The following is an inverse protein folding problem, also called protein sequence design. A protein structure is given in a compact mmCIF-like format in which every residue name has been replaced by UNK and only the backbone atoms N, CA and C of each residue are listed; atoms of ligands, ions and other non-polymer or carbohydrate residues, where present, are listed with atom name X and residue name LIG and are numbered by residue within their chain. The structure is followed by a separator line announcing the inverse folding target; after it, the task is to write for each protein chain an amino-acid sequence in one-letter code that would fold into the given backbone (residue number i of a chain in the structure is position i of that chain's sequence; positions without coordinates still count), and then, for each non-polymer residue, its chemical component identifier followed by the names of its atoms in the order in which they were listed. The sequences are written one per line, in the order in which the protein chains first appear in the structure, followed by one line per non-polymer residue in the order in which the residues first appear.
data_IF_788947219226
#
_entry.id   IF_788947219226
#
_cell.length_a   1.000
_cell.length_b   1.000
_cell.length_c   1.000
_cell.angle_alpha   90.00
_cell.angle_beta   90.00
_cell.angle_gamma   90.00
#
_symmetry.space_group_name_H-M   'P 1'
#
loop_
_entity.id
_entity.type
_entity.pdbx_description
1 polymer ?
#
# COMPACT_ATOMS: atom_id res chain seq x y z
N UNK A 1 12.38 20.96 -5.77
CA UNK A 1 11.77 19.45 -6.42
C UNK A 1 12.43 18.94 -4.92
N UNK A 2 11.06 18.27 -4.19
CA UNK A 2 11.55 17.08 -3.78
C UNK A 2 11.04 15.59 -4.39
N UNK A 3 12.27 15.14 -4.86
CA UNK A 3 12.12 14.04 -5.61
C UNK A 3 12.76 12.37 -4.42
N UNK A 4 11.57 11.83 -3.96
CA UNK A 4 11.25 11.23 -3.67
C UNK A 4 10.34 9.89 -3.52
N UNK A 5 9.90 9.23 -4.76
CA UNK A 5 8.82 8.45 -5.02
C UNK A 5 9.07 7.32 -3.85
N UNK A 6 10.41 7.15 -3.55
CA UNK A 6 10.59 5.36 -2.51
C UNK A 6 10.36 5.37 -0.90
N UNK A 7 9.85 7.01 -0.73
CA UNK A 7 9.64 6.96 0.84
C UNK A 7 8.17 7.04 0.62
N UNK A 8 7.29 6.85 -0.43
CA UNK A 8 5.88 7.67 -0.51
C UNK A 8 4.84 6.15 -0.19
N UNK A 9 5.90 5.29 -0.99
CA UNK A 9 5.00 3.63 -1.18
C UNK A 9 5.42 2.71 0.01
N UNK A 10 6.59 2.91 1.01
CA UNK A 10 5.85 2.37 2.20
C UNK A 10 5.09 2.61 2.98
N UNK A 11 4.63 4.03 3.42
CA UNK A 11 3.73 4.58 4.14
C UNK A 11 2.21 4.18 3.66
N UNK A 12 2.19 4.19 2.51
CA UNK A 12 1.07 3.65 1.63
C UNK A 12 0.54 1.85 2.35
N UNK A 13 1.79 0.76 2.35
CA UNK A 13 1.30 -0.31 2.43
C UNK A 13 0.89 -0.10 4.16
N UNK A 14 1.66 0.67 5.00
CA UNK A 14 0.63 0.52 6.23
C UNK A 14 -0.68 0.81 6.29
N UNK A 15 -0.38 1.93 5.62
CA UNK A 15 -2.12 2.67 6.18
C UNK A 15 -3.29 2.05 5.51
N UNK A 16 -2.95 0.98 4.37
CA UNK A 16 -3.66 -0.27 3.96
C UNK A 16 -4.05 -1.31 4.54
N UNK A 17 -3.09 -1.20 5.36
CA UNK A 17 -3.02 -2.83 6.40
C UNK A 17 -3.73 -2.26 7.76
N UNK A 18 -3.46 -1.12 8.25
CA UNK A 18 -4.16 -0.74 9.50
C UNK A 18 -5.47 -0.66 9.36
N UNK A 19 -6.07 -0.12 8.11
CA UNK A 19 -7.37 0.26 7.80
C UNK A 19 -8.28 -0.93 6.85
N UNK A 20 -8.01 -2.07 7.54
CA UNK A 20 -8.57 -3.36 6.72
C UNK A 20 -10.21 -2.93 7.00
N UNK A 21 -11.38 -1.43 6.89
CA UNK A 21 -12.58 -1.82 6.49
C UNK A 21 -12.42 -1.13 5.08
N UNK A 22 -11.67 -0.20 4.63
CA UNK A 22 -11.07 0.27 3.61
C UNK A 22 -10.96 -0.80 2.09
N UNK A 23 -11.39 -0.71 1.64
CA UNK A 23 -11.21 -1.32 -0.07
C UNK A 23 -9.61 -0.45 -0.29
N UNK A 24 -8.74 -1.72 -0.98
CA UNK A 24 -7.08 -1.15 -0.63
C UNK A 24 -6.86 -0.64 -2.19
N UNK A 25 -7.63 -0.88 -3.36
CA UNK A 25 -7.33 0.30 -4.51
C UNK A 25 -7.83 1.11 -4.37
N UNK A 26 -9.18 1.38 -3.66
CA UNK A 26 -9.49 2.89 -3.58
C UNK A 26 -8.68 3.81 -2.81
N UNK A 27 -8.15 3.15 -1.63
CA UNK A 27 -7.25 3.53 -0.94
C UNK A 27 -6.37 4.27 -1.84
N UNK A 28 -5.13 3.13 -2.07
CA UNK A 28 -4.14 3.14 -2.79
C UNK A 28 -4.20 4.52 -4.10
N UNK A 29 -5.80 4.61 -5.23
CA UNK A 29 -6.07 5.13 -5.94
C UNK A 29 -6.35 6.79 -6.15
N UNK A 30 -6.57 7.01 -4.70
CA UNK A 30 -7.11 8.43 -3.32
C UNK A 30 -5.66 8.95 -3.51
N UNK A 31 -4.91 8.16 -2.81
CA UNK A 31 -3.55 8.81 -2.08
C UNK A 31 -2.10 8.80 -3.07
N UNK A 32 -2.92 8.11 -3.99
CA UNK A 32 -1.46 8.55 -5.77
C UNK A 32 -2.15 9.28 -5.83
N UNK A 33 -3.64 9.55 -6.60
CA UNK A 33 -3.80 10.88 -7.02
C UNK A 33 -3.90 12.41 -5.96
N UNK A 34 -4.04 12.07 -5.06
CA UNK A 34 -3.26 13.48 -4.45
C UNK A 34 -1.92 13.91 -4.58
N UNK A 35 -0.85 12.96 -4.74
CA UNK A 35 0.82 12.97 -4.93
C UNK A 35 1.07 12.96 -5.66
N UNK A 36 0.40 11.91 -6.75
CA UNK A 36 1.24 12.00 -8.47
C UNK A 36 0.50 12.86 -9.40
N UNK A 37 1.70 13.28 -10.41
CA UNK A 37 0.68 14.21 -11.16
C UNK A 37 -0.17 13.13 -12.22
N UNK A 38 -1.21 13.20 -12.61
CA UNK A 38 -2.14 11.96 -13.41
C UNK A 38 -1.63 11.55 -15.01
N UNK A 39 -0.28 11.72 -15.39
CA UNK A 39 0.47 11.15 -16.41
C UNK A 39 1.22 9.73 -15.59
N UNK A 40 1.33 9.77 -14.40
CA UNK A 40 2.42 9.31 -13.30
C UNK A 40 1.32 8.11 -12.48
N UNK A 41 0.09 8.43 -12.06
CA UNK A 41 -0.42 7.91 -11.73
C UNK A 41 -0.63 6.44 -11.83
N UNK A 42 -0.94 5.99 -12.88
CA UNK A 42 -1.05 4.72 -13.17
C UNK A 42 0.07 3.51 -12.89
N UNK A 43 1.47 3.89 -13.38
CA UNK A 43 2.32 3.51 -13.18
C UNK A 43 2.67 3.16 -11.58
N UNK A 44 2.71 4.28 -11.01
CA UNK A 44 2.58 4.19 -9.29
C UNK A 44 1.63 3.32 -8.93
N UNK A 45 0.54 3.72 -8.85
CA UNK A 45 -0.42 2.41 -8.85
C UNK A 45 -0.47 0.68 -8.90
N UNK A 46 0.27 0.47 -9.89
CA UNK A 46 0.75 -1.04 -10.13
C UNK A 46 1.86 -1.08 -9.53
N UNK A 47 3.02 -0.12 -9.17
CA UNK A 47 3.72 -0.74 -8.45
C UNK A 47 2.95 -0.96 -6.89
N UNK A 48 2.54 -0.30 -6.25
CA UNK A 48 1.79 -0.26 -4.96
C UNK A 48 0.64 -1.44 -4.45
N UNK A 49 0.37 -1.85 -5.65
CA UNK A 49 -0.08 -2.68 -5.94
C UNK A 49 0.46 -4.13 -6.01
N UNK A 50 1.68 -4.13 -6.95
CA UNK A 50 2.51 -5.43 -6.95
C UNK A 50 3.17 -5.51 -5.60
N UNK A 51 3.70 -4.69 -5.32
CA UNK A 51 4.39 -4.21 -3.74
C UNK A 51 3.16 -5.03 -2.37
N UNK A 52 1.91 -4.68 -2.82
CA UNK A 52 1.15 -5.46 -1.72
C UNK A 52 0.51 -6.92 -1.93
N UNK A 53 0.71 -7.25 -3.39
CA UNK A 53 0.55 -8.60 -3.97
C UNK A 53 1.74 -9.42 -3.45
N UNK A 54 2.95 -9.11 -3.42
CA UNK A 54 4.41 -9.53 -2.61
C UNK A 54 4.44 -9.19 -1.26
N UNK A 55 3.42 -8.85 -0.62
CA UNK A 55 3.28 -8.70 0.47
C UNK A 55 3.05 -10.29 1.59
N UNK A 56 4.15 -10.62 2.21
CA UNK A 56 4.71 -11.65 3.09
C UNK A 56 4.95 -11.52 3.99
N UNK A 57 4.84 -12.35 5.47
CA UNK A 57 5.36 -12.49 6.37
C UNK A 57 6.91 -11.81 7.01
N UNK A 58 7.53 -12.52 6.22
CA UNK A 58 9.02 -12.05 5.81
C UNK A 58 9.80 -10.50 5.40
N UNK A 59 7.99 -9.71 5.03
CA UNK A 59 8.30 -8.42 4.22
C UNK A 59 8.02 -7.62 5.22
N UNK A 60 6.63 -8.15 6.36
CA UNK A 60 6.23 -7.20 7.10
C UNK A 60 7.18 -6.21 8.26
N UNK A 61 7.85 -6.59 8.59
CA UNK A 61 9.20 -5.92 9.45
C UNK A 61 9.84 -4.62 8.60
N UNK A 62 9.92 -4.95 7.49
CA UNK A 62 10.41 -3.68 7.00
C UNK A 62 9.47 -2.22 6.86
N UNK A 63 7.99 -2.66 6.41
CA UNK A 63 7.11 -1.78 6.84
C UNK A 63 6.81 -1.90 8.39
N UNK A 64 7.27 -2.33 9.14
CA UNK A 64 6.99 -1.90 10.33
C UNK A 64 5.60 -2.40 11.07
N UNK A 65 5.11 -3.53 10.41
CA UNK A 65 3.64 -4.22 10.55
C UNK A 65 3.98 -5.43 11.20
N UNK A 66 3.06 -6.00 12.26
CA UNK A 66 3.01 -6.95 12.87
C UNK A 66 2.16 -8.16 11.94
N UNK A 67 2.57 -9.33 12.13
CA UNK A 67 1.91 -10.63 11.31
C UNK A 67 0.35 -10.30 11.82
N UNK A 68 0.03 -10.25 12.76
CA UNK A 68 -1.52 -9.82 13.32
C UNK A 68 -2.31 -9.00 12.32
N UNK A 69 -1.64 -7.76 12.37
CA UNK A 69 -2.28 -6.74 11.40
C UNK A 69 -2.47 -7.02 10.37
N UNK A 70 -1.46 -7.91 9.51
CA UNK A 70 -1.97 -8.20 8.11
C UNK A 70 -2.53 -9.63 8.06
N UNK A 71 -2.58 -10.38 9.12
CA UNK A 71 -3.65 -11.19 9.34
C UNK A 71 -4.80 -10.89 9.34
N UNK A 72 -5.45 -10.09 9.55
CA UNK A 72 -6.97 -9.51 10.05
C UNK A 72 -6.75 -8.62 8.63
N UNK A 73 -6.17 -8.13 8.09
CA UNK A 73 -6.49 -7.61 6.71
C UNK A 73 -6.60 -8.53 5.92
N UNK A 74 -5.93 -9.48 5.73
CA UNK A 74 -5.73 -10.76 4.87
C UNK A 74 -7.64 -11.41 5.61
N UNK A 75 -8.11 -11.22 6.49
CA UNK A 75 -9.20 -12.19 6.96
C UNK A 75 -10.51 -11.50 6.01
N UNK A 76 -10.36 -10.28 6.07
CA UNK A 76 -11.23 -9.72 5.34
C UNK A 76 -11.28 -9.36 3.90
N UNK A 77 -9.99 -9.15 2.91
CA UNK A 77 -9.69 -8.78 1.77
C UNK A 77 -9.27 -10.54 0.73
N UNK A 78 -9.31 -11.25 1.52
CA UNK A 78 -9.09 -12.85 0.96
C UNK A 78 -10.50 -13.34 0.76
N UNK A 79 -10.71 -12.85 -0.83
CA UNK A 79 -11.60 -13.41 -1.36
C UNK A 79 -11.70 -14.07 -2.63
#
# INVERSE_FOLDING_TARGET
MPDTPALAGERHIREVITHPECDPLANIQRSVAERVPEPGQPQVQALIVEELRRLHEGVLARYGLRPSEYAAWKALHRH
#
